data_IF_556065374821
#
_entry.id   IF_556065374821
#
_cell.length_a   1.000
_cell.length_b   1.000
_cell.length_c   1.000
_cell.angle_alpha   90.00
_cell.angle_beta   90.00
_cell.angle_gamma   90.00
#
_symmetry.space_group_name_H-M   'P 1'
#
loop_
_entity.id
_entity.type
_entity.pdbx_description
1 polymer ?
#
# COMPACT_ATOMS: atom_id res chain seq x y z
N UNK A 1 -2.79 4.17 20.64
CA UNK A 1 -2.68 3.25 19.25
C UNK A 1 -3.51 4.60 18.16
N UNK A 2 -4.57 5.31 18.10
CA UNK A 2 -4.77 5.81 17.23
C UNK A 2 -3.63 7.37 17.21
N UNK A 3 -2.66 7.81 17.56
CA UNK A 3 -1.25 8.28 16.63
C UNK A 3 -0.52 8.43 16.69
N UNK A 4 0.10 6.94 16.65
CA UNK A 4 0.78 6.08 15.66
C UNK A 4 0.18 5.63 14.85
N UNK A 5 -0.78 4.93 13.83
CA UNK A 5 -1.74 5.07 13.31
C UNK A 5 -1.78 6.06 12.03
N UNK A 6 -2.12 7.30 12.99
CA UNK A 6 -2.03 8.43 12.31
C UNK A 6 -0.58 8.74 11.50
N UNK A 7 0.24 9.13 12.65
CA UNK A 7 1.52 8.75 11.89
C UNK A 7 2.04 8.27 10.82
N UNK A 8 1.89 6.92 10.69
CA UNK A 8 1.55 6.12 9.56
C UNK A 8 1.12 6.23 8.96
N UNK A 9 -0.51 6.57 8.74
CA UNK A 9 -0.96 7.08 7.60
C UNK A 9 -0.51 8.36 6.90
N UNK A 10 0.11 9.96 7.89
CA UNK A 10 0.56 10.56 7.16
C UNK A 10 1.85 10.12 6.50
N UNK A 11 2.65 9.40 6.77
CA UNK A 11 3.79 9.13 6.27
C UNK A 11 3.55 8.38 4.78
N UNK A 12 2.65 7.26 5.46
CA UNK A 12 2.13 6.58 3.94
C UNK A 12 2.04 7.71 3.13
N UNK A 13 1.10 8.22 3.07
CA UNK A 13 0.30 9.67 2.49
C UNK A 13 1.52 10.23 1.32
N UNK A 14 2.24 10.54 2.41
CA UNK A 14 3.81 12.18 1.92
C UNK A 14 4.55 10.95 1.18
N UNK A 15 4.77 9.59 1.69
CA UNK A 15 6.06 8.90 0.36
C UNK A 15 5.21 8.59 -0.74
N UNK A 16 4.15 8.05 -0.92
CA UNK A 16 3.28 7.99 -2.06
C UNK A 16 2.82 8.98 -2.40
N UNK A 17 2.73 9.76 -2.15
CA UNK A 17 2.48 11.25 -2.90
C UNK A 17 3.89 11.57 -4.00
N UNK A 18 5.01 11.75 -2.94
CA UNK A 18 5.99 12.37 -3.37
C UNK A 18 6.92 11.19 -4.29
N UNK A 19 6.57 9.85 -4.75
CA UNK A 19 6.62 8.99 -5.34
C UNK A 19 5.92 8.69 -6.31
N UNK A 20 4.79 9.09 -6.34
CA UNK A 20 3.78 8.83 -7.43
C UNK A 20 4.16 10.46 -8.37
N UNK A 21 4.61 11.26 -8.10
CA UNK A 21 4.80 13.05 -8.34
C UNK A 21 5.98 12.75 -9.35
N UNK A 22 6.75 12.04 -8.27
CA UNK A 22 8.43 11.60 -8.95
C UNK A 22 7.89 10.75 -10.53
N UNK A 23 7.92 9.66 -10.45
CA UNK A 23 6.84 8.48 -11.49
C UNK A 23 6.12 9.56 -12.31
N UNK A 24 5.03 9.84 -12.08
CA UNK A 24 4.84 10.81 -12.81
C UNK A 24 5.03 11.53 -14.18
N UNK A 25 6.15 12.46 -13.05
CA UNK A 25 7.18 13.13 -14.12
C UNK A 25 8.35 12.52 -14.82
N UNK A 26 8.60 11.46 -14.14
CA UNK A 26 9.58 10.36 -15.36
C UNK A 26 8.88 9.89 -16.64
N UNK A 27 7.46 9.50 -16.55
CA UNK A 27 7.13 8.54 -17.21
C UNK A 27 6.17 9.30 -17.88
N UNK A 28 6.25 10.32 -19.09
CA UNK A 28 5.60 10.89 -19.87
C UNK A 28 4.62 10.39 -20.78
N UNK A 29 3.15 10.21 -20.49
CA UNK A 29 2.16 10.13 -21.15
C UNK A 29 1.03 8.90 -20.42
N UNK A 30 1.78 8.36 -19.32
CA UNK A 30 1.09 7.17 -18.60
C UNK A 30 0.93 7.88 -16.67
N UNK A 31 1.02 9.09 -16.68
CA UNK A 31 0.31 9.63 -15.21
C UNK A 31 -0.55 9.38 -14.77
N UNK A 32 -1.74 9.29 -15.56
CA UNK A 32 -2.84 9.04 -15.17
C UNK A 32 -2.93 7.41 -14.05
N UNK A 33 -1.94 6.72 -14.44
CA UNK A 33 -2.15 4.80 -14.00
C UNK A 33 -1.23 4.85 -13.10
N UNK A 34 -0.17 6.30 -13.13
CA UNK A 34 0.61 5.95 -11.60
C UNK A 34 -0.40 6.48 -10.56
N UNK A 35 -0.98 7.51 -10.60
CA UNK A 35 -1.69 8.00 -9.66
C UNK A 35 -2.90 6.95 -8.88
N UNK A 36 -3.72 6.31 -10.32
CA UNK A 36 -4.47 5.23 -10.27
C UNK A 36 -4.20 3.94 -9.01
N UNK A 37 -2.87 3.76 -9.42
CA UNK A 37 -2.06 2.58 -8.90
C UNK A 37 -1.30 3.10 -7.08
N UNK A 38 -0.78 4.43 -7.39
CA UNK A 38 -1.14 4.64 -6.09
C UNK A 38 -1.51 5.02 -5.11
N UNK A 39 -3.07 5.67 -5.35
CA UNK A 39 -4.32 5.72 -4.83
C UNK A 39 -4.74 4.47 -4.23
N UNK A 40 -4.73 3.46 -5.07
CA UNK A 40 -5.27 1.80 -4.76
C UNK A 40 -3.90 1.23 -4.13
N UNK A 41 -2.82 1.41 -4.18
CA UNK A 41 -1.66 0.67 -2.98
C UNK A 41 -2.11 1.60 -1.81
N UNK A 42 -2.18 2.95 -1.47
CA UNK A 42 -2.68 3.57 -0.52
C UNK A 42 -3.39 3.11 0.39
N UNK A 43 -5.37 2.78 -0.10
CA UNK A 43 -6.09 2.52 0.28
C UNK A 43 -5.82 0.81 1.19
N UNK A 44 -5.27 0.12 0.08
CA UNK A 44 -5.24 -1.28 0.67
C UNK A 44 -3.73 -1.69 1.65
N UNK A 45 -2.84 -0.78 1.65
CA UNK A 45 -1.80 -0.40 2.80
C UNK A 45 -2.49 0.08 3.99
N UNK A 46 -3.22 1.10 4.19
CA UNK A 46 -3.82 1.75 5.14
C UNK A 46 -4.81 0.46 5.87
N UNK A 47 -5.74 -0.11 5.06
CA UNK A 47 -6.34 -1.08 5.44
C UNK A 47 -6.06 -2.49 5.96
N UNK A 48 -4.61 -2.76 5.66
CA UNK A 48 -3.63 -3.77 6.21
C UNK A 48 -2.94 -3.63 7.24
N UNK A 49 -2.73 -2.43 7.64
CA UNK A 49 -1.87 -1.80 8.65
C UNK A 49 -2.91 -1.57 9.60
N UNK A 50 -4.25 -1.45 9.45
CA UNK A 50 -5.62 -1.55 10.82
C UNK A 50 -5.75 -2.43 11.23
N UNK A 51 -5.60 -3.47 10.11
CA UNK A 51 -5.80 -4.76 10.32
C UNK A 51 -5.02 -5.48 11.30
N UNK A 52 -3.32 -5.07 11.11
CA UNK A 52 -2.79 -5.50 11.65
C UNK A 52 -2.28 -4.89 13.45
N UNK A 53 -2.65 -3.86 13.16
CA UNK A 53 -2.78 -2.87 14.85
C UNK A 53 -3.92 -3.46 15.23
N UNK A 54 -5.02 -3.89 14.73
CA UNK A 54 -5.86 -4.47 15.65
C UNK A 54 -5.96 -5.73 15.99
N UNK A 55 -4.93 -6.97 15.89
CA UNK A 55 -4.77 -7.90 16.12
C UNK A 55 -3.32 -7.84 16.73
N UNK A 56 -2.44 -7.13 16.96
CA UNK A 56 -1.27 -7.21 17.54
C UNK A 56 -1.38 -7.65 18.74
N UNK A 57 -2.16 -7.59 19.82
CA UNK A 57 -2.41 -7.40 21.25
C UNK A 57 -2.65 -9.42 21.45
N UNK A 58 -2.77 -9.76 20.69
CA UNK A 58 -3.42 -11.37 20.16
C UNK A 58 -1.73 -11.76 19.71
N UNK A 59 -1.02 -12.30 20.24
CA UNK A 59 0.68 -13.03 20.03
C UNK A 59 0.15 -14.08 18.69
N UNK A 60 -0.74 -14.97 18.72
CA UNK A 60 -1.19 -15.81 17.44
C UNK A 60 -1.32 -15.28 16.47
N UNK A 61 -2.66 -14.33 16.82
CA UNK A 61 -3.02 -13.25 15.85
C UNK A 61 -2.36 -12.74 14.73
N UNK A 62 -1.04 -12.56 14.96
CA UNK A 62 -0.27 -11.26 14.71
C UNK A 62 -0.03 -12.09 13.18
N UNK A 63 0.13 -13.13 13.33
CA UNK A 63 0.53 -13.94 12.29
C UNK A 63 -0.51 -13.87 10.85
N UNK A 64 -1.97 -14.10 11.65
CA UNK A 64 -3.42 -14.32 10.24
C UNK A 64 -3.21 -12.45 10.06
N UNK A 65 -3.04 -11.44 10.99
CA UNK A 65 -3.30 -10.16 10.56
C UNK A 65 -2.03 -9.92 9.33
N UNK A 66 -0.77 -10.49 9.33
CA UNK A 66 0.12 -10.52 8.40
C UNK A 66 -0.21 -11.24 7.26
N UNK A 67 -0.67 -12.31 7.62
CA UNK A 67 -1.37 -12.95 6.33
C UNK A 67 -2.49 -12.43 5.34
N UNK A 68 -3.21 -12.13 6.19
CA UNK A 68 -4.69 -11.18 5.56
C UNK A 68 -4.04 -10.15 4.91
N UNK A 69 -3.04 -9.51 5.19
CA UNK A 69 -2.44 -8.15 4.58
C UNK A 69 -1.75 -8.78 3.40
N UNK A 70 -1.56 -9.45 3.42
CA UNK A 70 -0.44 -10.55 2.06
C UNK A 70 -1.71 -10.78 1.05
N UNK A 71 -2.99 -11.64 1.98
CA UNK A 71 -3.81 -11.71 1.02
C UNK A 71 -4.93 -10.41 0.34
N UNK A 72 -4.84 -9.32 1.12
CA UNK A 72 -5.23 -7.97 0.62
C UNK A 72 -4.42 -7.27 -0.79
N UNK A 73 -3.37 -7.76 -0.30
CA UNK A 73 -2.34 -7.15 -1.56
C UNK A 73 -2.45 -7.76 -2.52
N UNK A 74 -2.11 -9.04 -2.37
CA UNK A 74 -2.42 -9.51 -4.04
C UNK A 74 -4.02 -9.79 -4.63
N UNK A 75 -4.52 -9.69 -3.58
CA UNK A 75 -6.21 -9.25 -4.35
C UNK A 75 -6.33 -8.16 -4.41
N UNK A 76 -5.75 -7.05 -4.63
CA UNK A 76 -5.97 -5.80 -5.34
C UNK A 76 -4.64 -5.83 -6.54
N UNK A 77 -3.89 -6.31 -6.48
CA UNK A 77 -3.51 -6.80 -7.86
C UNK A 77 -4.22 -7.06 -8.87
N UNK A 78 -4.38 -8.78 -8.69
CA UNK A 78 -5.53 -9.95 -8.70
C UNK A 78 -6.92 -9.02 -9.58
N UNK A 79 -7.19 -8.39 -8.30
CA UNK A 79 -8.86 -7.13 -8.99
C UNK A 79 -8.40 -6.40 -9.95
N UNK A 80 -7.76 -5.53 -9.92
CA UNK A 80 -6.75 -4.41 -10.70
C UNK A 80 -6.32 -4.88 -11.86
N UNK A 81 -5.51 -6.14 -12.17
CA UNK A 81 -5.43 -6.69 -13.23
C UNK A 81 -6.42 -7.49 -14.28
N UNK A 82 -7.65 -7.89 -13.51
CA UNK A 82 -9.33 -8.34 -14.19
C UNK A 82 -9.84 -7.26 -14.20
N UNK A 83 -9.84 -6.12 -13.69
CA UNK A 83 -10.36 -5.12 -14.02
C UNK A 83 -9.69 -4.46 -15.34
N UNK A 84 -8.53 -4.49 -15.67
CA UNK A 84 -8.02 -3.92 -16.34
C UNK A 84 -8.09 -4.73 -18.23
N UNK A 85 -8.06 -6.25 -17.81
CA UNK A 85 -8.35 -7.01 -18.97
C UNK A 85 -9.50 -7.04 -19.38
N UNK A 86 -10.49 -6.26 -18.28
CA UNK A 86 -12.01 -6.24 -18.89
C UNK A 86 -12.01 -4.70 -19.93
N UNK A 87 -11.68 -3.91 -19.63
CA UNK A 87 -11.65 -2.51 -20.00
C UNK A 87 -10.29 -1.83 -20.44
N UNK A 88 -10.76 -1.21 -21.09
CA UNK A 88 -8.95 -0.55 -21.74
C UNK A 88 -8.83 1.29 -21.46
N UNK A 89 -9.37 0.89 -19.86
CA UNK A 89 -9.60 2.56 -19.36
C UNK A 89 -8.03 3.29 -18.84
N UNK A 90 -6.97 2.10 -18.44
CA UNK A 90 -5.57 2.75 -18.59
C UNK A 90 -4.83 1.97 -19.19
N UNK A 91 -3.37 2.59 -19.74
CA UNK A 91 -2.08 1.45 -19.84
C UNK A 91 -2.10 0.52 -18.71
N UNK A 92 -2.39 -1.18 -19.05
CA UNK A 92 -2.10 -2.21 -18.14
C UNK A 92 -0.84 -2.59 -17.94
N UNK A 93 0.48 -2.37 -18.09
CA UNK A 93 1.64 -2.16 -17.82
C UNK A 93 1.76 -1.11 -16.65
N UNK A 94 1.51 -0.06 -17.51
CA UNK A 94 2.01 1.22 -16.24
C UNK A 94 0.72 0.95 -14.51
N UNK A 95 -0.44 0.80 -14.59
CA UNK A 95 -1.28 0.76 -13.85
C UNK A 95 -0.65 -0.80 -12.64
N UNK A 96 -0.83 -2.45 -13.53
CA UNK A 96 -0.08 -2.64 -12.30
C UNK A 96 1.49 -2.51 -12.09
N UNK A 97 2.53 -1.89 -12.76
CA UNK A 97 3.70 -1.82 -12.23
C UNK A 97 3.57 -0.80 -11.12
N UNK A 98 3.12 -0.06 -11.54
CA UNK A 98 2.78 1.21 -10.28
C UNK A 98 1.96 0.85 -9.05
N UNK A 99 1.20 0.15 -8.99
CA UNK A 99 0.62 -0.55 -7.95
C UNK A 99 1.27 -1.12 -7.20
N UNK A 100 1.98 -2.26 -7.83
CA UNK A 100 2.90 -3.11 -7.08
C UNK A 100 4.07 -2.54 -6.61
N UNK A 101 4.83 -1.66 -7.13
CA UNK A 101 5.77 -0.66 -6.66
C UNK A 101 5.34 -0.16 -5.51
N UNK A 102 4.23 0.83 -5.64
CA UNK A 102 3.96 1.66 -4.17
C UNK A 102 3.37 0.50 -2.94
N UNK A 103 2.75 -0.43 -3.11
CA UNK A 103 2.57 -1.28 -2.18
C UNK A 103 4.03 -2.14 -1.55
N UNK A 104 4.78 -2.18 -2.20
CA UNK A 104 6.11 -2.65 -2.10
C UNK A 104 6.28 -1.78 -1.85
N UNK A 105 6.77 -0.54 -1.67
CA UNK A 105 7.32 1.03 -1.11
C UNK A 105 6.92 1.36 0.43
N UNK A 106 5.28 1.00 0.33
CA UNK A 106 4.87 0.90 1.27
C UNK A 106 4.50 -0.31 2.32
N UNK A 107 4.89 -1.17 1.95
CA UNK A 107 5.59 -2.46 3.06
C UNK A 107 6.63 -2.46 3.58
N UNK A 108 7.34 -1.91 2.53
CA UNK A 108 8.91 -1.66 3.67
C UNK A 108 9.04 -0.57 4.65
N UNK A 109 7.80 0.55 4.85
CA UNK A 109 7.70 1.29 5.61
C UNK A 109 7.40 0.67 6.48
N UNK A 110 6.32 -0.60 6.61
CA UNK A 110 6.02 -0.92 7.71
C UNK A 110 6.63 -1.83 8.62
N UNK A 111 7.82 -2.60 8.69
CA UNK A 111 8.52 -2.96 9.49
C UNK A 111 9.12 -1.36 10.19
N UNK A 112 9.60 -0.57 9.72
CA UNK A 112 9.99 0.68 10.20
C UNK A 112 9.14 1.24 11.39
N UNK A 113 7.94 1.34 11.35
CA UNK A 113 7.03 1.75 12.08
C UNK A 113 6.58 0.68 13.24
N UNK A 114 7.03 -0.87 12.57
CA UNK A 114 6.46 -1.95 13.78
C UNK A 114 7.60 -1.69 14.74
N UNK A 115 8.98 -1.31 14.08
CA UNK A 115 10.33 -1.19 15.01
C UNK A 115 10.37 -0.43 16.24
N UNK A 116 10.15 0.80 15.39
CA UNK A 116 9.49 2.22 16.29
C UNK A 116 8.98 2.28 17.50
N UNK A 117 7.47 1.46 17.67
CA UNK A 117 6.73 1.27 18.52
C UNK A 117 6.95 -0.16 19.68
N UNK A 118 8.80 -1.16 19.16
CA UNK A 118 9.01 -2.13 19.84
C UNK A 118 9.99 -1.80 21.00
N UNK A 119 10.84 -0.18 20.69
CA UNK A 119 11.87 0.60 21.11
C UNK A 119 11.22 1.46 22.46
N UNK A 120 10.24 1.36 22.41
CA UNK A 120 9.20 2.82 22.76
C UNK A 120 8.39 1.84 24.31
N UNK A 121 8.39 0.79 24.00
CA UNK A 121 7.68 -0.02 25.18
C UNK A 121 8.50 -1.10 26.07
#
# INVERSE_FOLDING_TARGET
MMRAWGAYALTALGVTALAAALTAWLVDGSSNAVWVGAGVALVVQLAAFAALVALRDRGSLFLVGWLGGMLLRFGAVGVMAVWLSRTDALPRAAALVSLVGFVFLLLLLEPVFLRRKLTLS
#
